data_IF_604672212494
#
_entry.id   IF_604672212494
#
_cell.length_a   1.000
_cell.length_b   1.000
_cell.length_c   1.000
_cell.angle_alpha   90.00
_cell.angle_beta   90.00
_cell.angle_gamma   90.00
#
_symmetry.space_group_name_H-M   'P 1'
#
loop_
_entity.id
_entity.type
_entity.pdbx_description
1 polymer ?
#
# COMPACT_ATOMS: atom_id res chain seq x y z
N UNK A 1 4.20 22.90 -3.59
CA UNK A 1 3.03 21.96 -3.05
C UNK A 1 3.96 20.60 -3.86
N UNK A 2 3.94 19.42 -3.49
CA UNK A 2 4.19 18.65 -4.89
C UNK A 2 2.96 17.80 -5.01
N UNK A 3 3.01 17.39 -6.43
CA UNK A 3 1.59 17.02 -6.86
C UNK A 3 1.64 15.55 -6.03
N UNK A 4 -0.10 15.33 -6.26
CA UNK A 4 -0.26 13.56 -5.71
C UNK A 4 -1.08 13.13 -6.56
N UNK A 5 -0.39 12.27 -7.40
CA UNK A 5 -0.98 11.61 -8.13
C UNK A 5 -2.14 10.10 -8.10
N UNK A 6 -3.08 9.75 -8.40
CA UNK A 6 -4.03 8.80 -8.10
C UNK A 6 -4.21 7.49 -9.02
N UNK A 7 -3.20 6.37 -8.78
CA UNK A 7 -3.57 5.33 -10.26
C UNK A 7 -3.91 4.20 -9.56
N UNK A 8 -4.10 3.01 -10.20
CA UNK A 8 -4.17 1.34 -9.98
C UNK A 8 -2.81 1.38 -9.87
N UNK A 9 -3.10 0.19 -8.49
CA UNK A 9 -1.25 -0.22 -7.71
C UNK A 9 -0.78 -0.95 -8.93
N UNK A 10 0.01 -1.17 -9.05
CA UNK A 10 0.88 -2.27 -9.87
C UNK A 10 1.88 -3.05 -8.41
N UNK A 11 2.82 -4.08 -9.07
CA UNK A 11 3.62 -4.61 -7.98
C UNK A 11 5.21 -3.86 -7.71
N UNK A 12 5.38 -2.78 -8.62
CA UNK A 12 6.67 -1.47 -8.28
C UNK A 12 6.12 -1.08 -7.25
N UNK A 13 4.68 -1.26 -6.81
CA UNK A 13 4.28 -0.25 -5.60
C UNK A 13 4.72 -1.17 -4.28
N UNK A 14 4.84 -2.42 -4.67
CA UNK A 14 4.71 -2.86 -3.22
C UNK A 14 5.56 -2.44 -1.51
N UNK A 15 7.01 -2.63 -1.97
CA UNK A 15 7.82 -1.98 -0.89
C UNK A 15 7.28 -0.41 -0.07
N UNK A 16 6.72 0.73 -1.36
CA UNK A 16 6.48 1.85 -0.56
C UNK A 16 5.16 2.05 -0.11
N UNK A 17 4.13 0.40 -0.62
CA UNK A 17 3.05 0.53 0.01
C UNK A 17 2.88 -0.29 1.66
N UNK A 18 3.86 -0.78 1.56
CA UNK A 18 4.34 -1.78 2.52
C UNK A 18 4.88 -0.41 3.94
N UNK A 19 5.57 0.42 3.33
CA UNK A 19 5.82 1.18 4.38
C UNK A 19 5.22 1.95 4.57
N UNK A 20 4.12 2.44 3.82
CA UNK A 20 2.69 3.35 4.17
C UNK A 20 2.20 2.65 5.48
N UNK A 21 1.55 1.57 4.88
CA UNK A 21 0.55 0.61 5.72
C UNK A 21 1.81 0.17 7.22
N UNK A 22 2.98 0.39 7.29
CA UNK A 22 3.70 0.42 8.49
C UNK A 22 3.75 1.45 9.32
N UNK A 23 3.81 2.11 8.50
CA UNK A 23 4.02 3.69 8.85
C UNK A 23 2.43 4.20 9.85
N UNK A 24 1.37 3.73 9.24
CA UNK A 24 -0.11 3.72 10.37
C UNK A 24 -0.28 2.42 10.76
N UNK A 25 0.24 2.10 10.62
CA UNK A 25 -0.04 0.59 11.76
C UNK A 25 0.52 0.72 13.22
N UNK A 26 1.70 1.38 13.18
CA UNK A 26 2.71 1.68 14.72
C UNK A 26 1.67 3.03 15.13
N UNK A 27 0.81 3.67 14.52
CA UNK A 27 0.14 4.76 15.83
C UNK A 27 -0.80 3.90 16.76
N UNK A 28 -1.03 3.24 16.09
CA UNK A 28 -2.30 1.71 16.79
C UNK A 28 -3.42 2.78 17.09
N UNK A 29 -3.94 3.26 16.41
CA UNK A 29 -5.13 3.93 16.61
C UNK A 29 -5.96 4.09 15.06
N UNK A 30 -5.84 3.59 14.06
CA UNK A 30 -6.56 3.80 12.88
C UNK A 30 -7.15 2.74 12.72
N UNK A 31 -6.05 1.78 12.43
CA UNK A 31 -6.27 0.11 11.35
C UNK A 31 -6.33 -1.08 12.67
N UNK A 32 -6.98 -2.32 12.42
CA UNK A 32 -7.32 -3.12 12.73
C UNK A 32 -6.07 -4.24 13.24
N UNK A 33 -5.08 -3.54 13.26
CA UNK A 33 -3.95 -4.18 13.49
C UNK A 33 -2.66 -3.19 13.81
N UNK A 34 -1.70 -3.32 14.97
CA UNK A 34 -0.75 -2.70 15.11
C UNK A 34 0.96 -3.20 14.42
N UNK A 35 0.96 -3.75 14.02
CA UNK A 35 2.11 -4.04 12.75
C UNK A 35 1.66 -4.37 11.65
N UNK A 36 2.19 -4.34 10.52
CA UNK A 36 2.03 -4.30 9.44
C UNK A 36 2.32 -6.30 9.39
N UNK A 37 1.75 -7.19 7.99
CA UNK A 37 2.38 -8.33 7.73
C UNK A 37 3.69 -8.05 6.88
N UNK A 38 4.66 -9.14 7.42
CA UNK A 38 5.84 -9.32 6.36
C UNK A 38 5.02 -9.19 4.56
N UNK A 39 6.68 -8.43 4.34
CA UNK A 39 6.62 -7.84 2.90
C UNK A 39 6.13 -8.87 1.64
N UNK A 40 6.25 -10.18 2.03
CA UNK A 40 6.29 -11.38 0.94
C UNK A 40 4.38 -11.65 0.70
N UNK A 41 3.86 -11.61 2.33
CA UNK A 41 2.19 -11.79 2.52
C UNK A 41 1.69 -10.48 1.72
N UNK A 42 2.12 -9.35 1.81
CA UNK A 42 1.48 -8.09 1.19
C UNK A 42 1.42 -8.41 -0.70
N UNK A 43 2.42 -8.59 -1.04
CA UNK A 43 2.85 -9.28 -2.47
C UNK A 43 2.27 -10.30 -3.01
N UNK A 44 2.10 -11.17 -2.28
CA UNK A 44 0.84 -12.39 -2.24
C UNK A 44 -0.48 -11.44 -2.21
N UNK A 45 -0.97 -10.73 -1.35
CA UNK A 45 -2.55 -10.31 -0.99
C UNK A 45 -2.28 -9.60 -2.90
N UNK A 46 -1.43 -8.77 -3.01
CA UNK A 46 -1.54 -7.91 -4.24
C UNK A 46 -1.61 -8.88 -5.52
N UNK A 47 -0.88 -10.26 -5.73
CA UNK A 47 -1.46 -10.75 -6.72
C UNK A 47 -2.33 -11.27 -6.76
N UNK A 48 -2.91 -11.65 -5.80
CA UNK A 48 -4.56 -12.55 -5.41
C UNK A 48 -5.04 -11.29 -6.23
N UNK A 49 -5.78 -10.06 -5.48
CA UNK A 49 -6.35 -8.85 -5.94
C UNK A 49 -6.52 -8.71 -7.33
N UNK A 50 -5.11 -8.62 -7.87
CA UNK A 50 -5.42 -8.60 -9.37
C UNK A 50 -5.47 -9.41 -10.20
N UNK A 51 -5.12 -10.65 -9.83
CA UNK A 51 -6.03 -11.95 -10.66
C UNK A 51 -8.04 -12.11 -10.16
N UNK A 52 -7.77 -11.83 -9.19
CA UNK A 52 -9.56 -11.64 -8.83
C UNK A 52 -10.27 -10.26 -9.14
N UNK A 53 -9.02 -9.28 -9.90
CA UNK A 53 -9.89 -7.93 -10.61
C UNK A 53 -10.28 -7.32 -9.70
N UNK A 54 -9.56 -7.27 -8.42
CA UNK A 54 -9.92 -6.13 -7.57
C UNK A 54 -9.08 -5.06 -7.81
N UNK A 55 -10.17 -3.81 -8.00
CA UNK A 55 -9.75 -2.49 -7.94
C UNK A 55 -9.24 -1.90 -6.47
N UNK A 56 -7.81 -1.91 -6.61
CA UNK A 56 -6.99 -0.82 -5.27
C UNK A 56 -6.28 -0.38 -6.37
N UNK A 57 -6.40 1.29 -5.94
CA UNK A 57 -5.73 2.59 -6.02
C UNK A 57 -4.88 2.73 -4.51
N UNK A 58 -3.82 3.55 -5.26
CA UNK A 58 -3.10 4.61 -4.58
C UNK A 58 -2.89 5.83 -5.04
N UNK A 59 -2.42 6.40 -3.78
CA UNK A 59 -2.10 8.22 -4.00
C UNK A 59 -0.88 8.08 -4.17
N UNK A 60 0.26 8.72 -4.90
CA UNK A 60 1.24 8.54 -5.27
C UNK A 60 1.92 10.13 -4.96
N UNK A 61 2.63 10.29 -4.05
CA UNK A 61 3.65 11.91 -4.20
C UNK A 61 5.12 11.51 -4.62
N UNK A 62 5.33 11.95 -5.89
CA UNK A 62 6.51 11.50 -6.53
C UNK A 62 6.44 10.10 -6.63
N UNK A 63 7.57 9.27 -6.35
CA UNK A 63 7.36 7.76 -6.53
C UNK A 63 6.71 6.86 -5.26
N UNK A 64 6.57 7.46 -3.93
CA UNK A 64 6.15 7.21 -3.02
C UNK A 64 4.65 6.87 -2.58
N UNK A 65 4.62 5.97 -2.31
CA UNK A 65 2.92 5.57 -1.73
C UNK A 65 2.76 6.57 -0.33
N UNK A 66 1.67 7.38 -0.39
CA UNK A 66 1.05 8.21 1.06
C UNK A 66 -0.30 7.52 0.84
N UNK A 67 -1.46 6.88 0.19
CA UNK A 67 -2.43 6.52 0.82
C UNK A 67 -2.59 5.61 -0.26
#
# INVERSE_FOLDING_TARGET
>A
MSEVTIRQISQDDIESLHSCLDSVARERKYLGFTEVAPIEETRKSLVEDMERGVIRLIALNESKVVG
#
